data_IF_544076347771
#
_entry.id   IF_544076347771
#
_cell.length_a   1.000
_cell.length_b   1.000
_cell.length_c   1.000
_cell.angle_alpha   90.00
_cell.angle_beta   90.00
_cell.angle_gamma   90.00
#
_symmetry.space_group_name_H-M   'P 1'
#
loop_
_entity.id
_entity.type
_entity.pdbx_description
1 polymer ?
#
# COMPACT_ATOMS: atom_id res chain seq x y z
N UNK A 1 15.17 14.45 -15.35
CA UNK A 1 15.45 15.58 -14.13
C UNK A 1 14.96 14.29 -12.87
N UNK A 2 15.85 14.22 -12.16
CA UNK A 2 15.54 13.10 -11.21
C UNK A 2 15.88 11.67 -11.54
N UNK A 3 16.26 10.96 -10.69
CA UNK A 3 16.63 9.78 -10.45
C UNK A 3 18.13 9.71 -11.53
N UNK A 4 19.44 9.68 -10.50
CA UNK A 4 20.44 10.01 -11.09
C UNK A 4 20.75 11.07 -12.21
N UNK A 5 20.71 12.07 -11.47
CA UNK A 5 20.70 13.38 -11.73
C UNK A 5 22.29 13.97 -11.33
N UNK A 6 22.91 14.68 -11.83
CA UNK A 6 24.01 14.97 -11.71
C UNK A 6 24.62 15.98 -10.75
N UNK A 7 23.19 16.59 -10.26
CA UNK A 7 23.04 17.75 -9.76
C UNK A 7 22.27 17.74 -8.15
N UNK A 8 21.56 16.76 -8.58
CA UNK A 8 20.62 16.49 -7.15
C UNK A 8 20.66 14.82 -7.12
N UNK A 9 21.42 14.35 -6.15
CA UNK A 9 21.08 13.19 -5.96
C UNK A 9 20.91 12.66 -4.43
N UNK A 10 20.54 11.40 -4.28
CA UNK A 10 20.33 10.51 -2.86
C UNK A 10 18.94 11.31 -2.48
N UNK A 11 18.32 11.31 -3.99
CA UNK A 11 16.26 12.12 -3.35
C UNK A 11 15.47 10.90 -3.30
N UNK A 12 14.93 10.70 -2.40
CA UNK A 12 13.85 9.69 -2.35
C UNK A 12 12.68 10.50 -2.53
N UNK A 13 11.55 9.93 -2.76
CA UNK A 13 9.94 10.17 -2.86
C UNK A 13 9.15 9.54 -1.76
N UNK A 14 8.65 9.99 -1.02
CA UNK A 14 8.15 8.89 0.15
C UNK A 14 6.25 9.41 -0.38
N UNK A 15 5.38 8.36 -0.71
CA UNK A 15 4.11 8.72 -0.95
C UNK A 15 3.42 7.36 0.22
N UNK A 16 1.98 8.42 0.52
CA UNK A 16 1.51 7.99 1.55
C UNK A 16 0.01 7.35 0.92
N UNK A 17 -0.63 6.25 1.15
CA UNK A 17 -1.87 5.97 0.80
C UNK A 17 -3.13 5.04 1.61
N UNK A 18 -3.72 6.01 1.94
CA UNK A 18 -5.06 5.70 2.75
C UNK A 18 -6.34 5.66 1.43
N UNK A 19 -7.20 4.85 2.16
CA UNK A 19 -8.64 4.71 1.96
C UNK A 19 -9.81 5.19 2.84
N UNK A 20 -9.56 6.14 3.84
CA UNK A 20 -10.74 6.23 4.93
C UNK A 20 -10.29 7.73 5.29
N UNK A 21 -9.95 8.45 5.01
CA UNK A 21 -9.76 10.12 5.22
C UNK A 21 -10.14 11.04 3.88
N UNK A 22 -10.66 10.27 3.60
CA UNK A 22 -11.92 11.10 2.90
C UNK A 22 -13.18 10.74 2.28
N UNK A 23 -14.40 12.03 2.49
CA UNK A 23 -15.63 11.17 2.60
C UNK A 23 -16.36 10.30 1.23
N UNK A 24 -15.71 10.79 0.23
CA UNK A 24 -15.95 9.84 -1.32
C UNK A 24 -15.58 8.90 -0.59
N UNK A 25 -14.79 7.68 0.23
CA UNK A 25 -14.30 6.33 0.49
C UNK A 25 -15.17 5.74 1.20
N UNK A 26 -16.26 6.38 2.17
CA UNK A 26 -17.46 6.34 2.60
C UNK A 26 -18.56 5.12 1.36
N UNK A 27 -18.33 6.02 0.08
CA UNK A 27 -19.56 5.45 -0.33
C UNK A 27 -18.79 4.79 -1.59
N UNK A 28 -17.99 4.22 -1.25
CA UNK A 28 -17.12 2.97 -2.14
C UNK A 28 -17.45 1.79 -1.83
N UNK A 29 -17.78 0.63 -3.06
CA UNK A 29 -17.91 -0.78 -2.50
C UNK A 29 -16.66 -0.78 -2.33
N UNK A 30 -17.15 -2.57 -1.51
CA UNK A 30 -15.09 -3.35 -1.09
C UNK A 30 -14.48 -3.81 -2.34
N UNK A 31 -15.11 -4.15 -3.70
CA UNK A 31 -14.72 -4.04 -4.76
C UNK A 31 -14.16 -3.18 -5.20
N UNK A 32 -14.29 -1.68 -5.04
CA UNK A 32 -13.63 -0.39 -5.01
C UNK A 32 -12.66 -0.53 -4.72
N UNK A 33 -12.59 -0.61 -3.20
CA UNK A 33 -11.94 -0.39 -2.35
C UNK A 33 -10.07 -1.59 -2.36
N UNK A 34 -10.67 -2.03 -2.82
CA UNK A 34 -9.91 -3.52 -3.61
C UNK A 34 -9.17 -3.27 -4.79
N UNK A 35 -9.78 -2.88 -5.81
CA UNK A 35 -9.02 -2.36 -6.91
C UNK A 35 -8.45 -1.14 -7.09
N UNK A 36 -8.86 0.04 -6.17
CA UNK A 36 -7.96 0.96 -6.27
C UNK A 36 -6.16 1.24 -5.47
N UNK A 37 -5.43 -0.17 -5.96
CA UNK A 37 -3.86 -0.20 -5.40
C UNK A 37 -3.95 0.01 -6.86
N UNK A 38 -5.02 -1.15 -7.87
CA UNK A 38 -4.42 -1.50 -9.79
C UNK A 38 -4.73 -0.09 -9.94
N UNK A 39 -6.07 0.99 -9.74
CA UNK A 39 -5.87 2.31 -10.45
C UNK A 39 -5.08 2.88 -10.46
N UNK A 40 -4.51 3.19 -9.34
CA UNK A 40 -2.85 3.71 -8.97
C UNK A 40 -1.42 3.42 -9.47
N UNK A 41 -1.11 2.33 -9.74
CA UNK A 41 -0.29 1.82 -11.04
C UNK A 41 0.49 2.23 -11.40
N UNK A 42 -0.05 2.87 -12.18
CA UNK A 42 0.14 3.60 -13.43
C UNK A 42 1.36 5.10 -13.00
N UNK A 43 0.56 5.92 -12.08
CA UNK A 43 0.98 6.60 -11.10
C UNK A 43 2.49 6.70 -10.40
N UNK A 44 2.37 5.70 -9.46
CA UNK A 44 3.74 5.16 -9.19
C UNK A 44 4.39 4.96 -9.70
N UNK A 45 4.38 3.90 -10.60
CA UNK A 45 5.10 3.61 -12.08
C UNK A 45 6.07 4.80 -12.18
N UNK A 46 5.27 6.01 -12.87
CA UNK A 46 5.85 7.36 -13.65
C UNK A 46 6.64 7.57 -12.46
N UNK A 47 6.15 7.86 -11.44
CA UNK A 47 6.92 8.71 -9.92
C UNK A 47 8.27 7.76 -9.65
N UNK A 48 8.63 6.58 -9.81
CA UNK A 48 9.53 5.83 -9.48
C UNK A 48 10.52 5.65 -10.49
N UNK A 49 9.47 5.82 -11.90
CA UNK A 49 10.93 5.94 -12.75
C UNK A 49 11.55 7.68 -12.72
N UNK A 50 10.93 8.79 -12.08
CA UNK A 50 11.49 10.00 -12.12
C UNK A 50 12.26 10.21 -10.58
N UNK A 51 12.01 9.22 -9.82
CA UNK A 51 12.66 9.43 -8.48
C UNK A 51 13.09 7.98 -7.64
N UNK A 52 13.34 7.46 -7.14
CA UNK A 52 13.25 6.65 -6.04
C UNK A 52 12.07 6.59 -5.39
N UNK A 53 11.12 6.16 -5.42
CA UNK A 53 9.33 6.39 -5.00
C UNK A 53 9.73 5.22 -3.89
N UNK A 54 9.15 5.21 -2.42
CA UNK A 54 8.62 4.71 -1.64
C UNK A 54 7.29 4.98 -1.22
N UNK A 55 6.41 3.71 -1.10
CA UNK A 55 5.16 3.63 -0.21
C UNK A 55 5.20 3.73 1.22
N UNK A 56 5.91 4.57 1.64
CA UNK A 56 6.69 4.87 3.04
C UNK A 56 5.17 4.74 3.91
N UNK A 57 3.67 5.13 3.64
CA UNK A 57 2.43 5.17 4.77
C UNK A 57 1.38 4.28 3.79
N UNK A 58 0.97 2.89 4.74
CA UNK A 58 -0.53 2.44 4.09
C UNK A 58 -1.08 1.63 4.66
N UNK A 59 -2.33 1.35 5.04
CA UNK A 59 -2.87 0.33 6.00
C UNK A 59 -4.31 -0.37 5.33
N UNK A 60 -4.60 -1.56 5.96
CA UNK A 60 -5.36 -2.19 5.63
C UNK A 60 -6.88 -1.94 5.94
N UNK A 61 -6.83 -0.69 6.31
CA UNK A 61 -8.08 0.14 6.60
C UNK A 61 -9.25 0.36 6.02
N UNK A 62 -10.40 0.80 5.75
CA UNK A 62 -11.25 1.45 4.49
C UNK A 62 -12.97 1.59 5.72
N UNK A 63 -13.67 2.61 5.98
CA UNK A 63 -14.45 3.31 6.14
C UNK A 63 -15.86 2.50 6.71
N UNK A 64 -15.80 1.09 6.20
CA UNK A 64 -16.18 0.32 6.71
C UNK A 64 -15.87 -0.91 6.46
N UNK A 65 -16.41 -2.18 7.65
CA UNK A 65 -15.25 -3.27 7.37
C UNK A 65 -15.94 -4.24 5.73
N UNK A 66 -14.67 -4.19 5.09
CA UNK A 66 -14.80 -5.41 3.80
C UNK A 66 -14.60 -6.53 3.95
N UNK A 67 -14.30 -6.87 4.60
CA UNK A 67 -14.19 -8.17 5.06
C UNK A 67 -12.82 -8.84 4.06
N UNK A 68 -12.33 -10.14 4.14
CA UNK A 68 -11.09 -10.36 3.06
C UNK A 68 -9.92 -9.45 3.31
N UNK A 69 -9.31 -9.37 4.37
CA UNK A 69 -8.19 -7.92 4.53
C UNK A 69 -6.97 -8.47 3.62
N UNK A 70 -6.92 -10.08 3.80
CA UNK A 70 -5.89 -10.61 3.20
C UNK A 70 -5.89 -10.67 1.43
N UNK A 71 -6.67 -10.83 1.14
CA UNK A 71 -6.94 -10.45 -0.64
C UNK A 71 -6.40 -8.99 -0.86
N UNK A 72 -6.85 -7.67 0.58
CA UNK A 72 -6.37 -6.47 0.40
C UNK A 72 -5.41 -5.90 0.42
N UNK A 73 -4.48 -6.71 1.03
CA UNK A 73 -3.17 -7.09 1.98
C UNK A 73 -2.43 -7.31 0.33
N UNK A 74 -2.49 -8.24 -0.29
CA UNK A 74 -2.32 -8.50 -1.41
C UNK A 74 -2.20 -7.91 -2.86
N UNK A 75 -3.24 -6.92 -3.18
CA UNK A 75 -3.68 -6.13 -3.93
C UNK A 75 -2.77 -4.80 -4.01
N UNK A 76 -2.66 -4.13 -2.52
CA UNK A 76 -1.74 -3.29 -2.56
C UNK A 76 -0.08 -3.59 -2.27
N UNK A 77 0.07 -4.78 -1.50
CA UNK A 77 1.70 -5.09 -1.52
C UNK A 77 2.00 -5.65 -3.63
N UNK A 78 1.51 -6.06 -4.20
CA UNK A 78 1.62 -6.77 -5.38
C UNK A 78 1.49 -5.38 -6.14
N UNK A 79 1.29 -4.45 -5.63
CA UNK A 79 1.10 -2.86 -6.95
C UNK A 79 2.26 -2.02 -5.99
N UNK A 80 2.59 -1.68 -4.71
CA UNK A 80 4.19 -1.81 -4.13
C UNK A 80 5.23 -2.64 -4.27
N UNK A 81 5.78 -3.66 -4.57
CA UNK A 81 6.49 -4.22 -4.68
C UNK A 81 6.86 -4.03 -6.48
N UNK A 82 5.62 -4.10 -6.95
CA UNK A 82 6.09 -4.40 -8.78
C UNK A 82 6.06 -2.87 -8.80
N UNK A 83 5.73 -1.44 -8.85
CA UNK A 83 5.11 -0.37 -9.49
C UNK A 83 6.34 0.39 -8.22
N UNK A 84 7.10 0.32 -6.85
CA UNK A 84 8.16 1.33 -6.55
C UNK A 84 9.41 0.06 -6.13
N UNK A 85 9.77 1.25 -5.26
CA UNK A 85 11.18 0.81 -4.98
C UNK A 85 11.04 -0.16 -3.36
N UNK A 86 9.54 0.02 -3.44
CA UNK A 86 9.68 -0.82 -1.83
C UNK A 86 8.02 0.13 -0.55
N UNK A 87 8.20 -0.71 0.39
CA UNK A 87 6.95 -0.34 1.02
C UNK A 87 6.79 -0.16 2.66
N UNK A 88 6.50 0.36 3.78
CA UNK A 88 6.71 0.18 5.12
C UNK A 88 5.03 0.65 5.73
N UNK A 89 4.36 -0.35 6.00
CA UNK A 89 2.80 -0.36 6.60
C UNK A 89 3.04 0.41 7.84
N UNK A 90 1.95 1.57 8.12
CA UNK A 90 1.40 1.68 9.23
C UNK A 90 0.77 0.96 9.89
N UNK A 91 0.71 0.47 11.18
CA UNK A 91 2.24 0.77 12.31
C UNK A 91 2.80 -0.61 12.36
N UNK A 92 3.82 -1.19 12.70
CA UNK A 92 4.18 -2.58 13.48
C UNK A 92 3.79 -2.70 14.37
N UNK A 93 3.07 -1.64 15.09
CA UNK A 93 1.75 -2.49 16.22
C UNK A 93 0.67 -1.21 16.83
N UNK A 94 -0.10 -1.86 17.03
CA UNK A 94 -1.12 -1.14 18.13
C UNK A 94 -1.63 -1.87 19.39
N UNK A 95 -1.94 -0.91 20.21
CA UNK A 95 -2.80 -1.59 21.94
C UNK A 95 -3.97 -1.53 21.48
N UNK A 96 -4.78 -1.04 20.80
CA UNK A 96 -6.32 -0.89 20.58
C UNK A 96 -6.65 -1.70 20.07
N UNK A 97 -6.46 -2.65 19.34
CA UNK A 97 -6.69 -3.68 18.79
C UNK A 97 -7.84 -3.72 16.99
N UNK A 98 -6.58 -2.38 16.79
CA UNK A 98 -7.09 -1.76 15.53
C UNK A 98 -6.32 -2.73 14.69
N UNK A 99 -6.60 -4.35 14.18
CA UNK A 99 -5.68 -4.99 13.71
C UNK A 99 -5.43 -4.17 11.95
N UNK A 100 -5.84 -3.50 11.53
CA UNK A 100 -5.94 -2.95 10.27
C UNK A 100 -4.77 -1.81 9.84
N UNK A 101 -4.58 -1.36 11.19
CA UNK A 101 -3.48 -0.51 11.36
C UNK A 101 -2.63 -1.15 12.36
N UNK A 102 -2.02 -2.64 12.26
CA UNK A 102 -1.52 -3.38 13.03
C UNK A 102 -0.40 -4.44 11.86
N UNK A 103 0.94 -4.10 11.79
CA UNK A 103 1.57 -5.07 11.32
C UNK A 103 2.03 -6.44 11.63
N UNK A 104 1.64 -6.66 13.07
CA UNK A 104 2.14 -8.09 13.36
C UNK A 104 0.65 -8.31 13.78
N UNK A 105 -0.47 -7.76 13.77
CA UNK A 105 -1.87 -8.19 14.02
C UNK A 105 -1.80 -8.94 12.39
N UNK A 106 -1.67 -8.15 11.23
CA UNK A 106 -1.96 -8.74 10.22
C UNK A 106 -1.18 -10.08 9.71
N UNK A 107 0.61 -10.30 10.29
CA UNK A 107 0.60 -11.42 9.86
C UNK A 107 0.33 -12.40 10.89
N UNK A 108 -0.14 -12.36 12.34
CA UNK A 108 -0.73 -13.49 13.22
C UNK A 108 -1.99 -13.58 12.38
N UNK A 109 -2.96 -12.65 11.95
CA UNK A 109 -4.57 -13.20 11.74
C UNK A 109 -3.95 -13.98 9.64
N UNK A 110 -3.30 -13.54 9.35
CA UNK A 110 -2.45 -14.38 8.02
C UNK A 110 -3.22 -13.53 6.96
N UNK A 111 -3.51 -12.25 7.22
CA UNK A 111 -3.80 -11.40 6.18
C UNK A 111 -2.22 -10.93 5.44
N UNK A 112 -1.24 -11.02 5.61
CA UNK A 112 0.21 -10.85 5.05
C UNK A 112 1.13 -12.13 5.75
N UNK A 113 1.66 -12.62 4.42
CA UNK A 113 2.25 -13.72 4.61
C UNK A 113 3.51 -13.52 4.23
N UNK A 114 4.72 -13.19 5.29
CA UNK A 114 6.02 -13.28 4.77
C UNK A 114 6.49 -14.27 4.20
N UNK A 115 6.18 -15.69 3.95
CA UNK A 115 6.45 -16.63 3.11
C UNK A 115 6.01 -16.66 1.37
N UNK A 116 5.36 -15.16 1.54
CA UNK A 116 5.05 -15.59 0.08
C UNK A 116 5.99 -14.58 -0.98
N UNK A 117 7.00 -15.16 -1.33
CA UNK A 117 7.84 -14.87 -2.35
C UNK A 117 7.41 -13.78 -3.81
N UNK A 118 5.93 -14.21 -3.68
CA UNK A 118 5.41 -13.27 -5.26
C UNK A 118 3.96 -13.26 -5.19
N UNK A 119 3.37 -11.69 -4.70
CA UNK A 119 2.39 -11.28 -4.49
C UNK A 119 1.57 -11.13 -5.73
N UNK A 120 1.13 -11.72 -6.45
CA UNK A 120 0.08 -11.78 -7.64
C UNK A 120 -0.94 -10.70 -7.11
N UNK A 121 -0.89 -9.74 -7.66
CA UNK A 121 -2.35 -8.98 -7.28
C UNK A 121 -2.79 -9.12 -8.74
N UNK A 122 -4.31 -9.13 -8.84
CA UNK A 122 -5.25 -8.35 -9.70
C UNK A 122 -5.88 -7.64 -10.18
N UNK A 123 -4.81 -7.10 -10.80
CA UNK A 123 -4.40 -6.63 -11.78
C UNK A 123 -4.87 -7.09 -13.60
#
# INVERSE_FOLDING_TARGET
YFRDDSHYFWVMLDTHHYQVFNPKWTNWSCEQHHAQPCNMQGGLANANQKLWTVVGEWSLATPKNCGNQGYFARQQIGVWESKSTGWFMWNFKNDRGWNEWDFLASVRLGWINLNQKTITQNC
#
